data_IF_763741899201
#
_entry.id   IF_763741899201
#
_cell.length_a   1.000
_cell.length_b   1.000
_cell.length_c   1.000
_cell.angle_alpha   90.00
_cell.angle_beta   90.00
_cell.angle_gamma   90.00
#
_symmetry.space_group_name_H-M   'P 1'
#
loop_
_entity.id
_entity.type
_entity.pdbx_description
1 polymer ?
#
# COMPACT_ATOMS: atom_id res chain seq x y z
N UNK A 1 -21.84 11.78 -8.81
CA UNK A 1 -20.54 11.32 -8.81
C UNK A 1 -19.87 9.95 -8.65
N UNK A 2 -19.66 9.72 -9.44
CA UNK A 2 -19.21 7.96 -9.75
C UNK A 2 -18.38 7.96 -8.64
N UNK A 3 -18.92 6.65 -7.86
CA UNK A 3 -18.45 6.21 -6.56
C UNK A 3 -17.06 5.13 -7.09
N UNK A 4 -15.95 4.69 -6.17
CA UNK A 4 -15.00 3.75 -6.60
C UNK A 4 -15.78 2.35 -6.53
N UNK A 5 -15.83 1.45 -8.12
CA UNK A 5 -15.63 0.29 -8.24
C UNK A 5 -14.47 -0.56 -7.72
N UNK A 6 -14.75 -0.96 -6.36
CA UNK A 6 -13.55 -1.49 -5.89
C UNK A 6 -13.32 -3.23 -7.07
N UNK A 7 -14.61 -3.53 -7.15
CA UNK A 7 -14.99 -4.93 -7.84
C UNK A 7 -13.93 -4.87 -9.02
N UNK A 8 -14.18 -3.60 -9.96
CA UNK A 8 -13.32 -3.95 -11.41
C UNK A 8 -12.17 -3.13 -11.07
N UNK A 9 -11.62 -2.50 -9.81
CA UNK A 9 -10.21 -2.63 -9.67
C UNK A 9 -9.71 -4.07 -9.37
N UNK A 10 -10.50 -5.09 -8.29
CA UNK A 10 -10.04 -6.19 -8.08
C UNK A 10 -9.90 -7.13 -9.60
N UNK A 11 -10.65 -7.06 -10.50
CA UNK A 11 -10.60 -7.53 -11.80
C UNK A 11 -9.34 -6.92 -12.67
N UNK A 12 -9.27 -5.39 -12.76
CA UNK A 12 -8.28 -5.03 -13.17
C UNK A 12 -6.91 -5.58 -13.03
N UNK A 13 -6.87 -5.75 -11.39
CA UNK A 13 -5.38 -5.90 -11.42
C UNK A 13 -5.35 -7.57 -11.07
N UNK A 14 -6.37 -8.47 -10.88
CA UNK A 14 -6.60 -10.13 -11.52
C UNK A 14 -6.09 -10.40 -12.66
N UNK A 15 -6.84 -9.12 -13.71
CA UNK A 15 -6.47 -9.81 -15.19
C UNK A 15 -4.86 -9.55 -16.08
N UNK A 16 -4.06 -8.20 -14.95
CA UNK A 16 -3.19 -8.02 -14.78
C UNK A 16 -1.94 -9.15 -14.59
N UNK A 17 -1.90 -9.93 -13.42
CA UNK A 17 -1.29 -11.03 -12.92
C UNK A 17 -1.61 -12.06 -12.85
N UNK A 18 -2.69 -12.78 -14.06
CA UNK A 18 -2.68 -13.69 -15.07
C UNK A 18 -1.97 -13.58 -16.25
N UNK A 19 -2.33 -12.12 -16.85
CA UNK A 19 -1.37 -12.35 -18.13
C UNK A 19 0.36 -11.96 -17.91
N UNK A 20 0.54 -11.45 -16.83
CA UNK A 20 2.00 -10.75 -16.54
C UNK A 20 2.98 -11.68 -15.72
N UNK A 21 2.00 -12.37 -15.30
CA UNK A 21 2.65 -13.29 -13.47
C UNK A 21 2.50 -12.35 -12.45
N UNK A 22 2.87 -13.11 -11.30
CA UNK A 22 4.01 -12.44 -10.03
C UNK A 22 4.32 -11.78 -10.05
N UNK A 23 4.22 -10.82 -10.72
CA UNK A 23 5.77 -9.39 -11.59
C UNK A 23 5.40 -7.84 -10.89
N UNK A 24 6.33 -7.07 -10.93
CA UNK A 24 6.03 -6.02 -10.85
C UNK A 24 5.16 -5.03 -12.18
N UNK A 25 5.57 -5.53 -12.89
CA UNK A 25 3.99 -5.63 -14.18
C UNK A 25 3.08 -5.79 -13.96
N UNK A 26 3.16 -6.88 -13.78
CA UNK A 26 1.67 -7.70 -12.94
C UNK A 26 0.71 -6.61 -11.70
N UNK A 27 1.49 -6.09 -10.99
CA UNK A 27 0.96 -5.42 -10.17
C UNK A 27 1.49 -4.08 -10.13
N UNK A 28 1.32 -3.52 -11.81
CA UNK A 28 1.02 -2.10 -12.25
C UNK A 28 2.55 -0.86 -12.06
N UNK A 29 3.54 -1.95 -11.66
CA UNK A 29 5.02 -0.84 -11.42
C UNK A 29 5.39 -1.01 -12.86
N UNK A 30 5.95 0.08 -12.76
CA UNK A 30 6.98 0.05 -14.48
C UNK A 30 8.07 -0.88 -14.25
N UNK A 31 8.67 -1.32 -13.01
CA UNK A 31 9.81 -1.62 -12.77
C UNK A 31 9.95 -2.71 -11.30
N UNK A 32 11.35 -3.57 -11.31
CA UNK A 32 11.28 -3.98 -10.17
C UNK A 32 12.36 -2.77 -8.80
N UNK A 33 12.98 -2.21 -9.71
CA UNK A 33 13.22 -0.45 -9.04
C UNK A 33 12.74 0.39 -8.56
N UNK A 34 11.85 0.32 -9.51
CA UNK A 34 10.68 1.27 -9.12
C UNK A 34 9.88 0.99 -7.72
N UNK A 35 9.60 -0.67 -7.72
CA UNK A 35 8.60 -1.45 -6.68
C UNK A 35 9.47 -1.05 -5.72
N UNK A 36 11.01 -1.36 -5.72
CA UNK A 36 11.65 -1.69 -4.32
C UNK A 36 12.43 -0.19 -3.82
N UNK A 37 12.32 1.09 -4.64
CA UNK A 37 12.03 2.23 -4.11
C UNK A 37 11.07 2.82 -2.96
N UNK A 38 9.66 1.95 -3.70
CA UNK A 38 8.65 2.58 -2.37
C UNK A 38 8.90 1.76 -1.43
N UNK A 39 9.26 0.31 -1.47
CA UNK A 39 9.02 -0.58 -0.27
C UNK A 39 10.21 0.32 0.34
N UNK A 40 11.48 0.54 0.07
CA UNK A 40 12.67 1.24 1.20
C UNK A 40 12.26 2.26 2.22
N UNK A 41 11.12 3.25 1.30
CA UNK A 41 10.87 3.97 2.17
C UNK A 41 10.00 3.62 3.09
N UNK A 42 9.07 3.19 3.05
CA UNK A 42 8.73 2.11 4.22
C UNK A 42 9.68 1.61 5.39
N UNK A 43 10.85 1.64 4.99
CA UNK A 43 11.44 0.84 5.93
C UNK A 43 12.94 1.51 6.57
N UNK A 44 13.00 3.46 5.81
CA UNK A 44 12.90 4.58 6.41
C UNK A 44 12.24 4.84 7.48
N UNK A 45 10.97 4.50 7.27
CA UNK A 45 9.72 5.56 8.04
C UNK A 45 9.38 4.65 9.52
N UNK A 46 9.26 3.49 8.98
CA UNK A 46 8.56 2.69 10.51
C UNK A 46 10.01 1.99 11.12
N UNK A 47 9.71 1.81 12.40
CA UNK A 47 10.74 1.16 13.22
C UNK A 47 10.54 -0.68 13.27
N UNK A 48 10.97 -1.18 12.12
CA UNK A 48 11.14 -2.26 12.17
C UNK A 48 12.42 -2.83 12.73
N UNK A 49 13.25 -2.39 13.77
CA UNK A 49 14.82 -3.04 14.75
C UNK A 49 14.70 -4.14 16.26
N UNK A 50 12.95 -4.12 15.97
CA UNK A 50 12.48 -4.74 17.12
C UNK A 50 11.25 -5.90 16.32
N UNK A 51 11.52 -7.56 17.01
CA UNK A 51 10.15 -8.47 16.03
C UNK A 51 8.49 -7.73 16.17
N UNK A 52 8.67 -7.63 14.92
CA UNK A 52 7.11 -7.06 14.60
C UNK A 52 5.96 -7.75 14.05
N UNK A 53 4.54 -7.27 13.74
CA UNK A 53 3.57 -7.79 13.41
C UNK A 53 3.68 -7.02 11.84
N UNK A 54 3.16 -7.54 10.58
CA UNK A 54 2.75 -6.34 9.69
C UNK A 54 1.34 -7.13 9.13
N UNK A 55 0.48 -5.84 8.64
CA UNK A 55 -0.50 -5.78 7.42
C UNK A 55 0.01 -5.35 6.71
N UNK A 56 -0.26 -5.92 5.46
CA UNK A 56 -0.08 -4.90 4.17
C UNK A 56 -1.42 -5.23 3.17
N UNK A 57 -1.49 -4.11 3.25
CA UNK A 57 -3.31 -3.55 2.82
C UNK A 57 -2.81 -3.38 1.19
N UNK A 58 -3.35 -4.47 0.84
CA UNK A 58 -3.07 -4.15 -1.15
C UNK A 58 -1.86 -4.80 -1.42
N UNK A 59 -1.56 -6.42 -0.65
CA UNK A 59 -0.53 -6.89 -0.59
C UNK A 59 -0.03 -7.58 -2.03
N UNK A 60 -0.95 -7.25 -3.33
CA UNK A 60 -0.65 -7.94 -4.49
C UNK A 60 -0.01 -9.26 -4.35
N UNK A 61 0.93 -9.72 -5.13
CA UNK A 61 1.91 -10.98 -5.02
C UNK A 61 2.40 -11.38 -4.05
N UNK A 62 2.40 -10.30 -2.94
CA UNK A 62 3.73 -10.58 -1.88
C UNK A 62 4.89 -9.83 -1.95
N UNK A 63 5.30 -9.21 -2.74
CA UNK A 63 6.93 -8.70 -2.92
C UNK A 63 7.62 -8.04 -1.67
N UNK A 64 6.01 -7.31 -0.93
CA UNK A 64 6.80 -6.79 -0.03
C UNK A 64 7.43 -7.41 1.19
N UNK A 65 6.49 -8.57 1.70
CA UNK A 65 6.89 -9.97 2.25
C UNK A 65 8.27 -10.11 2.12
N UNK A 66 8.54 -10.90 0.54
CA UNK A 66 9.88 -11.39 0.07
C UNK A 66 11.24 -9.91 0.67
N UNK A 67 10.34 -9.00 0.25
CA UNK A 67 11.85 -7.58 0.65
C UNK A 67 12.12 -7.68 1.73
N UNK A 68 11.23 -7.83 2.68
CA UNK A 68 11.58 -7.50 4.03
C UNK A 68 12.32 -8.30 4.17
N UNK A 69 11.52 -9.87 4.18
CA UNK A 69 13.01 -10.80 4.64
C UNK A 69 14.35 -11.24 4.04
N UNK A 70 14.46 -10.70 2.74
CA UNK A 70 16.00 -10.25 1.92
C UNK A 70 16.65 -9.61 2.68
N UNK A 71 15.87 -8.53 2.98
CA UNK A 71 16.79 -7.57 4.47
C UNK A 71 16.69 -8.07 5.55
N UNK A 72 16.47 -9.43 6.54
CA UNK A 72 17.04 -9.55 7.71
C UNK A 72 15.82 -9.16 8.31
N UNK A 73 14.78 -8.60 8.25
CA UNK A 73 14.08 -7.92 9.35
C UNK A 73 13.49 -8.71 10.33
N UNK A 74 12.67 -8.90 11.26
CA UNK A 74 12.45 -9.97 12.12
C UNK A 74 10.70 -9.57 12.07
N UNK A 75 10.21 -10.27 11.37
CA UNK A 75 9.25 -9.84 11.18
C UNK A 75 8.32 -11.42 11.42
N UNK A 76 7.94 -11.59 12.70
CA UNK A 76 6.95 -12.44 13.27
C UNK A 76 5.71 -12.74 12.51
N UNK A 77 5.00 -11.75 12.10
CA UNK A 77 3.50 -12.28 11.19
C UNK A 77 3.72 -11.18 10.73
N UNK A 78 2.59 -11.49 9.65
CA UNK A 78 2.35 -10.74 7.94
C UNK A 78 0.94 -11.22 7.59
N UNK A 79 0.13 -10.22 7.72
CA UNK A 79 -1.28 -10.49 7.07
C UNK A 79 -0.88 -10.03 5.49
N UNK A 80 -1.44 -10.68 4.99
CA UNK A 80 -1.87 -9.79 3.55
C UNK A 80 -3.40 -9.95 2.89
N UNK A 81 -3.46 -8.69 2.80
CA UNK A 81 -4.78 -8.45 1.98
C UNK A 81 -5.18 -7.64 0.71
N UNK A 82 -5.69 -8.19 -0.38
CA UNK A 82 -5.77 -7.56 -1.49
C UNK A 82 -7.61 -7.93 -1.95
N UNK A 83 -7.67 -7.27 -2.85
CA UNK A 83 -9.19 -7.25 -3.01
C UNK A 83 -9.47 -8.17 -4.49
N UNK A 84 -8.55 -8.58 -5.13
CA UNK A 84 -7.90 -9.28 -6.37
C UNK A 84 -7.68 -10.77 -5.62
N UNK A 85 -8.68 -12.04 -5.68
CA UNK A 85 -8.12 -13.53 -5.58
C UNK A 85 -7.34 -14.07 -6.41
N UNK A 86 -7.02 -13.41 -7.63
CA UNK A 86 -5.52 -13.88 -8.47
C UNK A 86 -4.85 -13.56 -7.84
N UNK A 87 -4.73 -12.14 -7.16
CA UNK A 87 -3.16 -11.22 -6.18
C UNK A 87 -3.01 -12.72 -5.64
N UNK A 88 -4.02 -12.85 -4.51
CA UNK A 88 -4.13 -13.66 -3.29
C UNK A 88 -3.39 -14.69 -3.78
N UNK A 89 -4.01 -15.33 -4.45
CA UNK A 89 -3.33 -16.91 -4.98
C UNK A 89 -2.14 -16.56 -5.81
N UNK A 90 -1.81 -15.53 -6.30
CA UNK A 90 -0.25 -15.18 -7.07
C UNK A 90 0.82 -15.04 -5.69
N UNK A 91 0.12 -14.34 -4.02
CA UNK A 91 0.75 -14.35 -3.53
C UNK A 91 0.82 -15.31 -2.45
N UNK A 92 0.71 -16.53 -2.66
CA UNK A 92 0.71 -17.56 -1.93
C UNK A 92 1.37 -18.84 -2.13
N UNK A 93 1.69 -18.52 -3.61
CA UNK A 93 2.98 -19.24 -4.19
C UNK A 93 4.24 -18.60 -4.46
N UNK A 94 4.42 -17.13 -3.67
CA UNK A 94 5.09 -16.38 -3.66
C UNK A 94 5.52 -15.76 -2.64
N UNK A 95 5.31 -15.75 -1.81
CA UNK A 95 5.21 -15.30 0.24
C UNK A 95 6.25 -16.39 0.53
N UNK A 96 6.95 -16.22 1.41
CA UNK A 96 8.24 -17.31 1.39
C UNK A 96 7.57 -18.15 2.99
N UNK A 97 7.58 -19.56 2.55
CA UNK A 97 7.07 -20.33 3.61
C UNK A 97 7.01 -20.27 4.87
N UNK A 98 8.51 -20.15 4.87
CA UNK A 98 8.83 -19.58 6.65
C UNK A 98 8.52 -18.61 7.07
N UNK A 99 7.38 -18.10 6.76
CA UNK A 99 6.46 -16.68 7.57
C UNK A 99 5.77 -16.90 7.76
N UNK A 100 5.15 -16.98 9.21
CA UNK A 100 3.80 -17.12 9.69
C UNK A 100 2.87 -16.01 9.51
N UNK A 101 2.50 -16.43 8.01
CA UNK A 101 1.62 -15.58 7.09
C UNK A 101 0.10 -16.07 6.80
N UNK A 102 -1.19 -15.00 7.03
CA UNK A 102 -2.13 -14.84 6.37
C UNK A 102 -2.60 -14.39 4.94
N UNK A 103 -2.75 -14.59 4.27
CA UNK A 103 -3.67 -14.52 2.82
C UNK A 103 -4.91 -14.33 2.57
N UNK A 104 -5.48 -13.34 2.73
CA UNK A 104 -7.20 -12.57 2.75
C UNK A 104 -7.65 -11.75 1.71
N UNK A 105 -8.64 -11.99 1.12
CA UNK A 105 -9.77 -11.46 0.27
C UNK A 105 -11.07 -10.60 1.12
N UNK A 106 -10.79 -10.78 2.33
CA UNK A 106 -11.72 -10.37 3.16
C UNK A 106 -10.90 -9.12 4.38
N UNK A 107 -11.49 -8.18 4.32
CA UNK A 107 -11.10 -6.80 5.15
C UNK A 107 -11.19 -7.21 6.61
N UNK A 108 -12.21 -8.01 6.98
CA UNK A 108 -12.52 -8.12 8.38
C UNK A 108 -11.56 -9.02 8.71
N UNK A 109 -11.07 -10.13 8.15
CA UNK A 109 -9.48 -10.83 8.73
C UNK A 109 -8.15 -10.39 8.74
N UNK A 110 -8.10 -9.03 8.78
CA UNK A 110 -7.20 -9.00 8.30
C UNK A 110 -6.45 -8.43 10.53
N UNK A 111 -7.46 -8.20 11.14
CA UNK A 111 -6.76 -8.23 12.63
C UNK A 111 -6.23 -6.87 12.62
N UNK A 112 -5.21 -6.97 13.71
CA UNK A 112 -4.42 -5.96 14.31
C UNK A 112 -3.31 -6.47 14.09
N UNK A 113 -1.83 -5.75 14.03
CA UNK A 113 -0.60 -5.45 13.57
C UNK A 113 -0.03 -4.43 14.34
N UNK A 114 1.35 -4.79 14.39
CA UNK A 114 2.50 -3.52 15.33
C UNK A 114 2.48 -2.31 14.14
N UNK A 115 2.65 -2.76 12.69
CA UNK A 115 2.54 -1.80 11.72
C UNK A 115 1.63 -2.21 10.82
N UNK A 116 0.84 -1.31 9.73
CA UNK A 116 0.05 -1.82 8.47
C UNK A 116 0.95 -0.42 7.66
N UNK A 117 1.06 -1.61 6.33
CA UNK A 117 2.00 -0.52 4.93
C UNK A 117 0.33 -0.93 3.71
N UNK A 118 0.69 0.20 3.06
CA UNK A 118 -0.31 0.32 1.49
C UNK A 118 0.78 0.47 0.67
N UNK A 119 1.36 -0.11 -0.17
CA UNK A 119 2.04 0.26 -1.80
C UNK A 119 1.07 0.16 -2.88
N UNK A 120 0.68 1.56 -3.28
CA UNK A 120 0.61 1.87 -4.87
C UNK A 120 -1.15 1.03 -4.71
N UNK A 121 -1.66 1.17 -4.11
CA UNK A 121 -3.47 1.30 -3.81
C UNK A 121 -4.35 1.96 -4.36
N UNK A 122 -3.67 2.68 -4.15
CA UNK A 122 -4.69 4.57 -4.20
C UNK A 122 -4.48 5.16 -5.75
N UNK A 123 -3.34 4.33 -6.80
CA UNK A 123 -3.25 5.07 -8.11
C UNK A 123 -3.85 5.33 -8.58
N UNK A 124 -5.34 3.57 -9.05
CA UNK A 124 -5.77 3.78 -10.25
C UNK A 124 -6.77 3.09 -9.53
N UNK A 125 -7.70 4.70 -10.17
CA UNK A 125 -8.84 5.08 -9.63
C UNK A 125 -9.85 4.67 -11.04
N UNK A 126 -9.36 4.22 -11.90
CA UNK A 126 -9.88 4.25 -12.85
C UNK A 126 -11.72 4.96 -13.16
N UNK A 127 -12.61 4.80 -13.74
CA UNK A 127 -13.53 5.87 -13.85
C UNK A 127 -14.24 6.81 -12.92
N UNK A 128 -13.69 6.44 -11.71
CA UNK A 128 -14.49 7.39 -9.86
C UNK A 128 -14.08 8.50 -10.51
N UNK A 129 -14.47 9.02 -9.72
CA UNK A 129 -14.31 10.39 -9.53
C UNK A 129 -13.29 10.89 -8.74
N UNK A 130 -12.53 11.74 -9.21
CA UNK A 130 -11.89 12.44 -8.14
C UNK A 130 -11.84 12.95 -6.64
N UNK A 131 -13.36 13.20 -6.50
CA UNK A 131 -13.43 13.44 -5.06
C UNK A 131 -14.10 12.32 -4.30
N UNK A 132 -15.11 11.33 -5.42
CA UNK A 132 -14.88 9.70 -4.83
C UNK A 132 -13.75 9.26 -4.58
N UNK A 133 -13.22 9.40 -5.50
CA UNK A 133 -11.85 8.35 -4.90
C UNK A 133 -11.19 9.08 -3.50
N UNK A 134 -11.26 10.39 -3.48
CA UNK A 134 -10.47 10.81 -2.38
C UNK A 134 -11.32 10.63 -0.70
N UNK A 135 -12.63 10.40 -1.06
CA UNK A 135 -13.33 9.68 -0.06
C UNK A 135 -12.99 8.09 0.89
N UNK A 136 -12.93 7.84 -0.57
CA UNK A 136 -12.26 5.83 -0.93
C UNK A 136 -11.12 6.26 -0.14
N UNK A 137 -10.01 6.93 -0.32
CA UNK A 137 -8.61 6.82 0.31
C UNK A 137 -8.75 7.00 1.61
N UNK A 138 -9.32 8.12 2.14
CA UNK A 138 -9.74 8.59 3.89
C UNK A 138 -10.55 7.85 4.72
N UNK A 139 -11.38 6.78 3.82
CA UNK A 139 -11.71 5.75 4.99
C UNK A 139 -11.16 4.62 4.84
N UNK A 140 -10.22 3.86 3.68
CA UNK A 140 -9.31 3.06 3.58
C UNK A 140 -8.00 3.89 4.68
N UNK A 141 -7.59 4.65 4.77
CA UNK A 141 -6.97 5.30 5.95
C UNK A 141 -7.23 4.90 7.52
N UNK A 142 -8.55 5.12 7.69
CA UNK A 142 -9.38 4.95 8.74
C UNK A 142 -9.19 3.45 9.28
N UNK A 143 -9.42 2.63 8.27
CA UNK A 143 -8.85 0.83 8.06
C UNK A 143 -7.47 0.84 8.77
N UNK A 144 -6.85 1.08 8.00
CA UNK A 144 -5.42 0.69 8.04
C UNK A 144 -5.12 1.52 8.98
N UNK A 145 -5.05 2.40 9.58
CA UNK A 145 -4.95 2.78 11.15
C UNK A 145 -5.59 2.08 12.37
N UNK A 146 -6.66 1.74 12.46
CA UNK A 146 -7.43 1.02 13.14
C UNK A 146 -6.54 -0.39 13.37
N UNK A 147 -6.01 -1.10 12.05
CA UNK A 147 -5.25 -2.44 11.90
C UNK A 147 -3.59 -2.12 12.22
N UNK A 148 -3.42 -1.02 13.24
CA UNK A 148 -2.01 -0.65 13.21
C UNK A 148 -2.16 -0.20 14.96
N UNK A 149 -1.25 -0.85 15.84
CA UNK A 149 -1.10 -0.95 17.11
C UNK A 149 0.17 0.53 17.26
N UNK A 150 1.46 0.50 16.38
CA UNK A 150 2.35 1.21 16.47
C UNK A 150 2.46 2.31 15.57
N UNK A 151 2.03 2.39 14.15
CA UNK A 151 1.98 3.14 13.12
C UNK A 151 1.74 2.53 11.84
N UNK A 152 1.08 3.38 10.19
CA UNK A 152 1.37 2.58 9.37
C UNK A 152 1.90 3.69 8.43
N UNK A 153 2.01 3.32 6.91
CA UNK A 153 2.65 4.10 6.00
C UNK A 153 1.95 3.40 4.66
N UNK A 154 2.03 4.72 4.06
CA UNK A 154 1.28 4.43 2.66
C UNK A 154 2.13 5.47 1.87
N UNK A 155 1.92 5.25 0.19
CA UNK A 155 2.43 6.07 -0.67
C UNK A 155 1.63 6.16 -1.65
N UNK A 156 1.46 7.10 -2.90
CA UNK A 156 0.39 7.75 -3.32
C UNK A 156 1.51 8.32 -4.60
N UNK A 157 0.64 8.18 -6.10
CA UNK A 157 1.38 9.10 -7.08
C UNK A 157 0.93 10.53 -6.79
N UNK A 158 1.97 11.61 -6.88
CA UNK A 158 2.14 13.46 -6.31
C UNK A 158 1.53 14.07 -7.50
N UNK A 159 0.74 14.83 -6.70
CA UNK A 159 0.02 15.94 -7.72
C UNK A 159 1.30 17.02 -8.24
N UNK A 160 2.42 16.91 -7.61
CA UNK A 160 3.31 17.71 -8.64
C UNK A 160 3.96 17.09 -9.78
N UNK A 161 3.17 15.84 -10.10
CA UNK A 161 3.54 14.82 -11.71
C UNK A 161 3.54 16.32 -12.87
N UNK A 162 4.59 15.87 -13.56
CA UNK A 162 4.14 16.65 -14.94
C UNK A 162 3.02 16.25 -15.88
N UNK A 163 2.52 17.49 -15.89
CA UNK A 163 0.90 17.10 -16.83
C UNK A 163 1.02 16.74 -17.84
N UNK A 164 1.77 16.52 -18.79
CA UNK A 164 1.89 15.62 -19.83
C UNK A 164 2.21 13.88 -19.36
N UNK A 165 2.07 13.62 -18.27
CA UNK A 165 2.50 12.30 -17.84
C UNK A 165 1.42 11.87 -17.08
N UNK A 166 0.74 12.89 -17.02
CA UNK A 166 -1.02 12.76 -15.62
C UNK A 166 -1.93 12.09 -16.21
N UNK A 167 -2.36 10.97 -16.52
CA UNK A 167 -3.91 9.96 -16.52
C UNK A 167 -4.78 10.36 -16.03
N UNK A 168 -5.58 10.10 -16.96
CA UNK A 168 -7.32 10.30 -16.09
C UNK A 168 -7.79 9.41 -15.65
N UNK A 169 -6.86 8.08 -15.50
CA UNK A 169 -7.56 7.04 -14.98
C UNK A 169 -6.51 6.59 -14.05
N UNK A 170 -5.59 7.66 -13.30
CA UNK A 170 -4.95 7.57 -12.07
C UNK A 170 -5.60 8.67 -10.85
N UNK A 171 -5.31 9.23 -9.64
CA UNK A 171 -5.08 9.47 -8.71
C UNK A 171 -3.90 10.59 -8.39
N UNK A 172 -3.78 11.08 -8.30
CA UNK A 172 -2.78 11.96 -7.76
C UNK A 172 -2.94 12.92 -6.38
N UNK A 173 -2.72 12.43 -6.06
CA UNK A 173 -2.88 12.59 -3.85
C UNK A 173 -1.84 14.07 -3.49
N UNK A 174 -2.55 15.25 -2.95
CA UNK A 174 -1.69 16.35 -2.33
C UNK A 174 -1.12 16.23 -1.42
N UNK A 175 -0.05 16.06 -1.42
CA UNK A 175 0.91 15.78 -0.06
C UNK A 175 1.12 16.55 0.89
N UNK A 176 0.77 17.79 0.70
CA UNK A 176 0.68 18.90 1.84
C UNK A 176 -0.49 18.95 2.55
N UNK A 177 -1.93 18.19 1.89
CA UNK A 177 -3.00 18.29 2.06
C UNK A 177 -3.50 16.60 3.28
N UNK A 178 -2.46 15.09 2.69
CA UNK A 178 -2.81 14.32 3.26
C UNK A 178 -1.80 14.25 4.68
N UNK A 179 -0.88 15.16 4.27
CA UNK A 179 0.27 15.72 5.68
C UNK A 179 -0.74 16.35 6.71
N UNK A 180 -1.45 17.30 6.49
CA UNK A 180 -2.12 17.39 7.34
C UNK A 180 -3.57 17.16 8.05
N UNK A 181 -4.07 16.17 6.82
CA UNK A 181 -5.20 15.41 7.65
C UNK A 181 -4.44 14.46 8.49
N UNK A 182 -3.40 13.21 8.06
CA UNK A 182 -2.65 12.39 9.15
C UNK A 182 -2.27 13.49 10.37
N UNK A 183 -1.83 14.15 10.27
CA UNK A 183 -1.52 15.01 11.49
C UNK A 183 -2.88 15.60 12.48
N UNK A 184 -3.86 15.99 11.97
CA UNK A 184 -5.02 16.55 12.56
C UNK A 184 -5.66 14.68 13.01
N UNK A 185 -6.16 14.33 12.30
CA UNK A 185 -6.66 12.47 12.59
C UNK A 185 -6.34 11.52 13.23
N UNK A 186 -5.13 11.68 12.94
CA UNK A 186 -4.38 10.19 13.15
C UNK A 186 -3.51 10.17 14.56
N UNK A 187 -2.18 11.25 14.49
CA UNK A 187 -1.26 11.43 15.35
C UNK A 187 -0.66 12.45 15.12
N UNK A 188 -0.19 12.96 16.11
CA UNK A 188 1.19 14.44 15.68
C UNK A 188 2.24 14.09 14.64
N UNK A 189 2.21 12.07 15.48
CA UNK A 189 4.36 12.50 15.10
C UNK A 189 4.06 11.40 13.28
N UNK A 190 3.89 12.49 12.67
CA UNK A 190 3.73 12.13 10.60
C UNK A 190 4.89 12.94 10.19
N UNK A 191 5.98 11.82 9.07
CA UNK A 191 6.53 11.67 8.30
C UNK A 191 6.15 11.44 6.88
N UNK A 192 6.58 12.75 6.42
CA UNK A 192 6.31 12.93 4.70
C UNK A 192 7.46 12.85 4.08
N UNK A 193 8.21 11.84 2.93
CA UNK A 193 8.73 11.58 2.20
C UNK A 193 8.65 11.86 0.80
N UNK A 194 9.20 13.19 0.17
CA UNK A 194 9.22 13.26 -1.59
C UNK A 194 10.21 13.79 -2.09
N UNK A 195 11.12 13.17 -1.56
CA UNK A 195 12.84 12.72 -1.62
C UNK A 195 13.65 11.76 -2.51
N UNK A 196 12.35 10.63 -3.25
CA UNK A 196 13.09 9.75 -4.07
C UNK A 196 12.88 10.00 -5.39
N UNK A 197 13.15 9.36 -6.50
CA UNK A 197 13.35 9.57 -8.17
C UNK A 197 12.04 8.71 -8.74
N UNK A 198 10.68 9.03 -7.86
CA UNK A 198 9.25 8.69 -8.51
C UNK A 198 8.49 10.02 -8.56
N UNK A 199 7.41 10.08 -9.09
CA UNK A 199 6.41 10.63 -9.10
C UNK A 199 5.29 10.31 -8.13
N UNK A 200 5.83 10.43 -6.96
CA UNK A 200 5.02 9.19 -5.65
C UNK A 200 5.69 10.30 -4.45
N UNK A 201 4.87 10.28 -3.45
CA UNK A 201 5.55 10.20 -2.05
C UNK A 201 4.86 9.88 -0.95
N UNK A 202 5.44 9.76 -0.01
CA UNK A 202 5.43 8.29 0.97
C UNK A 202 5.24 8.92 2.83
N UNK A 203 4.07 8.53 3.17
CA UNK A 203 3.99 9.26 4.75
C UNK A 203 3.66 8.20 5.83
N UNK A 204 4.06 8.16 6.40
CA UNK A 204 4.16 7.56 7.86
C UNK A 204 3.86 7.84 8.99
N UNK A 205 2.67 7.40 9.82
CA UNK A 205 2.11 8.16 11.04
C UNK A 205 2.32 6.71 12.18
N UNK A 206 3.34 7.40 12.94
CA UNK A 206 3.57 7.20 14.15
C UNK A 206 2.36 7.09 15.20
N UNK A 207 1.61 6.21 15.65
CA UNK A 207 0.37 6.31 16.70
C UNK A 207 1.26 6.06 18.07
N UNK A 208 0.70 6.95 19.21
CA UNK A 208 1.16 6.85 20.29
C UNK A 208 0.68 5.91 20.77
N UNK A 209 1.53 4.73 22.17
CA UNK A 209 1.16 4.09 22.87
C UNK A 209 0.00 4.24 24.16
#
# INVERSE_FOLDING_TARGET
MQDPNLAEIGRFFGEKVARLGPSPAGADFNSEAAQTVRFRQFVRLLDFSTPFSLVDFGCGYGALASYLLALGLPIQRYVGFDISADMIEAARAHVPTGLQSKLTTNCDDIGTADFAVASGIFNVKLEASASGWHQHVTDTLDTIARASRRGFAFNMLTSYSDRERMREDLYYGDPSWFFEYCKRKFSRNVALLHDYELYDWTMAVRLEE
#
